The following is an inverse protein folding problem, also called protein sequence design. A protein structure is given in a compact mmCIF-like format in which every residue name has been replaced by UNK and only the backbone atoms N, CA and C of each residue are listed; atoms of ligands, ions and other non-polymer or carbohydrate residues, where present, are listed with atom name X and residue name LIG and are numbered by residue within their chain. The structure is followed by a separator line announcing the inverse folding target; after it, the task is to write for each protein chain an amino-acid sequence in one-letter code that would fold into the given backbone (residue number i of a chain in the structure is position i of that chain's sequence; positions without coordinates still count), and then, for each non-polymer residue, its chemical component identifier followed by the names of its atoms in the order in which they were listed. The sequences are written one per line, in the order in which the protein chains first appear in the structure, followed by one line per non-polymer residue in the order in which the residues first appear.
data_IF_782486822857
#
_entry.id   IF_782486822857
#
_cell.length_a   1.000
_cell.length_b   1.000
_cell.length_c   1.000
_cell.angle_alpha   90.00
_cell.angle_beta   90.00
_cell.angle_gamma   90.00
#
_symmetry.space_group_name_H-M   'P 1'
#
loop_
_entity.id
_entity.type
_entity.pdbx_description
1 polymer ?
#
# COMPACT_ATOMS: atom_id res chain seq x y z
N UNK A 1 0.41 2.91 -7.62
CA UNK A 1 1.69 3.61 -8.84
C UNK A 1 2.30 4.80 -7.59
N UNK A 2 1.12 5.95 -7.65
CA UNK A 2 1.90 6.89 -6.83
C UNK A 2 2.43 6.68 -5.23
N UNK A 3 1.50 5.78 -4.73
CA UNK A 3 2.52 5.56 -3.16
C UNK A 3 3.68 4.83 -3.27
N UNK A 4 4.04 4.02 -4.00
CA UNK A 4 5.42 3.53 -4.15
C UNK A 4 6.62 4.51 -4.80
N UNK A 5 6.15 4.88 -5.94
CA UNK A 5 6.75 6.24 -6.24
C UNK A 5 6.84 7.58 -5.04
N UNK A 6 6.54 7.54 -3.92
CA UNK A 6 6.28 8.70 -3.04
C UNK A 6 5.66 10.22 -3.59
N UNK A 7 4.86 9.95 -4.78
CA UNK A 7 4.30 11.34 -5.05
C UNK A 7 2.83 11.23 -4.41
N UNK A 8 1.88 10.57 -4.23
CA UNK A 8 1.02 10.38 -3.22
C UNK A 8 0.86 11.54 -2.43
N UNK A 9 -0.01 12.82 -2.09
CA UNK A 9 -0.03 13.82 -0.91
C UNK A 9 -1.31 12.99 -0.18
N UNK A 10 -2.26 12.70 -0.33
CA UNK A 10 -3.52 12.49 -0.36
C UNK A 10 -4.71 12.17 -1.06
N UNK A 11 -5.33 10.42 -0.84
CA UNK A 11 -6.13 10.09 -1.66
C UNK A 11 -7.58 8.88 -1.06
N UNK A 12 -8.56 8.99 -1.63
CA UNK A 12 -9.52 8.50 -0.90
C UNK A 12 -9.37 7.27 -1.15
N UNK A 13 -9.65 5.95 -0.38
CA UNK A 13 -9.60 4.40 -0.58
C UNK A 13 -11.06 3.68 -0.05
N UNK A 14 -11.31 2.76 -0.92
CA UNK A 14 -12.54 2.48 -0.50
C UNK A 14 -11.91 0.51 -0.23
N UNK A 15 -11.95 0.30 1.27
CA UNK A 15 -11.83 -1.08 1.44
C UNK A 15 -13.16 -2.00 1.78
N UNK A 16 -12.92 -2.61 1.35
CA UNK A 16 -14.23 -3.94 1.75
C UNK A 16 -14.03 -4.31 3.10
N UNK A 17 -15.22 -4.12 3.84
CA UNK A 17 -15.19 -4.12 5.17
C UNK A 17 -14.78 -5.44 5.67
N UNK A 18 -13.83 -5.64 6.38
CA UNK A 18 -13.14 -7.04 6.83
C UNK A 18 -14.44 -8.14 7.72
N UNK A 19 -14.96 -7.39 8.50
CA UNK A 19 -16.21 -8.29 9.20
C UNK A 19 -17.80 -8.22 8.87
N UNK A 20 -18.02 -7.70 7.15
CA UNK A 20 -19.19 -7.52 6.75
C UNK A 20 -18.77 -7.00 5.07
N UNK A 21 -17.80 -8.49 4.29
CA UNK A 21 -17.79 -8.39 3.12
C UNK A 21 -18.70 -7.31 1.80
N UNK A 22 -19.99 -7.30 2.51
CA UNK A 22 -21.20 -6.76 1.16
C UNK A 22 -21.38 -5.16 1.45
N UNK A 23 -20.29 -4.66 2.07
CA UNK A 23 -19.54 -2.89 2.46
C UNK A 23 -18.90 -2.34 2.61
N UNK A 24 -18.61 -1.12 2.03
CA UNK A 24 -17.19 -0.82 2.04
C UNK A 24 -17.07 0.31 3.23
N UNK A 25 -15.76 0.32 3.77
CA UNK A 25 -15.18 1.25 4.55
C UNK A 25 -14.47 2.17 3.72
N UNK A 26 -14.81 3.52 3.72
CA UNK A 26 -13.91 4.60 3.05
C UNK A 26 -12.87 5.30 3.99
N UNK A 27 -11.57 4.98 3.78
CA UNK A 27 -10.50 5.22 4.33
C UNK A 27 -9.78 6.85 3.49
N UNK A 28 -9.69 7.59 4.39
CA UNK A 28 -9.08 8.93 3.31
C UNK A 28 -7.30 8.97 3.64
N UNK A 29 -6.37 8.11 3.16
CA UNK A 29 -4.90 7.88 3.52
C UNK A 29 -4.33 8.98 3.12
N UNK A 30 -3.54 9.48 3.34
CA UNK A 30 -2.27 10.08 3.69
C UNK A 30 -0.57 9.93 3.76
N UNK A 31 0.21 10.36 3.13
CA UNK A 31 1.57 9.49 2.84
C UNK A 31 2.08 10.22 4.02
N UNK A 32 2.63 9.44 5.19
CA UNK A 32 3.30 9.86 6.87
C UNK A 32 4.50 10.12 6.56
N UNK A 33 5.45 8.76 5.94
CA UNK A 33 6.86 9.32 5.63
C UNK A 33 6.88 8.88 4.28
N UNK A 34 8.15 9.31 3.80
CA UNK A 34 8.32 8.68 1.83
C UNK A 34 8.30 7.75 1.92
N UNK A 35 8.26 6.24 1.12
CA UNK A 35 8.48 4.92 0.42
C UNK A 35 9.99 4.96 0.62
N UNK A 36 10.30 4.11 1.34
CA UNK A 36 12.09 3.27 1.26
C UNK A 36 11.81 2.38 0.08
N UNK A 37 12.48 2.62 -0.94
CA UNK A 37 13.29 1.48 -2.07
C UNK A 37 14.55 1.26 -1.68
N UNK A 38 14.85 0.14 -1.42
CA UNK A 38 16.50 -0.44 -1.78
C UNK A 38 16.07 -1.84 -2.99
N UNK A 39 17.38 -1.43 -3.54
CA UNK A 39 17.65 -3.20 -4.32
C UNK A 39 18.82 -3.45 -3.93
N UNK A 40 18.78 -4.44 -4.38
CA UNK A 40 20.21 -5.09 -3.82
C UNK A 40 20.35 -6.27 -5.57
N UNK A 41 21.12 -6.11 -5.88
CA UNK A 41 21.73 -6.64 -7.12
C UNK A 41 22.89 -7.65 -7.65
N UNK A 42 23.42 -8.44 -6.31
CA UNK A 42 24.41 -9.03 -5.97
C UNK A 42 24.41 -10.84 -6.31
N UNK A 43 23.05 -11.16 -6.56
CA UNK A 43 22.05 -12.26 -6.46
C UNK A 43 21.88 -13.14 -8.18
N UNK A 44 22.47 -12.07 -9.06
CA UNK A 44 21.93 -12.02 -10.81
C UNK A 44 20.41 -11.91 -10.82
N UNK A 45 19.81 -11.61 -9.89
CA UNK A 45 18.32 -11.18 -10.12
C UNK A 45 17.85 -10.11 -8.97
N UNK A 46 17.18 -8.52 -9.07
CA UNK A 46 17.27 -7.98 -8.63
C UNK A 46 16.77 -7.98 -7.44
N UNK A 47 16.64 -7.68 -6.44
CA UNK A 47 15.56 -7.84 -5.19
C UNK A 47 15.01 -6.12 -4.45
N UNK A 48 13.83 -6.30 -5.16
CA UNK A 48 13.43 -4.67 -4.55
C UNK A 48 12.91 -4.83 -3.35
N UNK A 49 13.02 -3.92 -2.67
CA UNK A 49 12.40 -3.81 -1.45
C UNK A 49 11.50 -2.92 -1.10
N UNK A 50 10.45 -2.65 -0.85
CA UNK A 50 9.22 -1.20 -0.75
C UNK A 50 9.13 -1.42 0.60
N UNK A 51 9.17 -0.04 1.35
CA UNK A 51 8.67 -0.15 2.44
C UNK A 51 7.77 1.28 2.77
N UNK A 52 6.50 1.19 2.81
CA UNK A 52 5.45 2.03 3.04
C UNK A 52 5.11 2.32 4.21
N UNK A 53 5.12 3.97 5.00
CA UNK A 53 4.19 4.26 5.90
C UNK A 53 3.05 5.28 5.67
N UNK A 54 2.58 4.73 5.91
CA UNK A 54 1.00 6.07 5.37
C UNK A 54 0.04 5.74 6.80
N UNK A 55 -1.10 6.93 7.08
CA UNK A 55 -1.92 7.31 7.71
C UNK A 55 -2.99 7.46 7.13
N UNK A 56 -4.40 7.57 8.01
CA UNK A 56 -5.44 7.59 7.54
C UNK A 56 -6.59 7.52 8.61
N UNK A 57 -7.84 7.81 7.63
CA UNK A 57 -9.20 8.56 8.46
C UNK A 57 -10.11 7.80 8.05
N UNK A 58 -10.92 7.17 8.92
CA UNK A 58 -12.18 6.26 8.51
C UNK A 58 -13.26 7.82 7.76
N UNK A 59 -13.65 7.51 7.20
CA UNK A 59 -14.47 8.56 6.76
C UNK A 59 -16.36 8.21 6.65
N UNK A 60 -16.54 6.81 6.79
CA UNK A 60 -17.69 6.45 7.68
C UNK A 60 -17.96 5.07 7.68
N UNK A 61 -18.65 4.79 8.38
CA UNK A 61 -18.35 3.06 8.67
C UNK A 61 -20.07 2.53 8.25
N UNK A 62 -20.41 1.76 7.47
CA UNK A 62 -21.93 1.47 7.04
C UNK A 62 -22.25 0.30 8.00
N UNK A 63 -21.58 -0.78 8.14
CA UNK A 63 -21.68 -1.65 9.22
C UNK A 63 -22.37 -1.17 10.52
N UNK A 64 -21.79 -0.09 11.26
CA UNK A 64 -22.22 0.03 12.87
C UNK A 64 -21.16 -0.71 13.28
N UNK A 65 -19.99 -1.17 12.74
CA UNK A 65 -19.04 -2.11 13.56
C UNK A 65 -18.36 -0.92 14.09
N UNK A 66 -17.95 -0.81 15.91
CA UNK A 66 -17.04 0.26 15.95
C UNK A 66 -15.02 -0.15 16.22
N UNK A 67 -15.12 -0.07 14.48
CA UNK A 67 -13.51 0.49 14.43
C UNK A 67 -12.66 1.20 14.66
N UNK A 68 -13.49 1.90 15.42
CA UNK A 68 -12.30 3.14 16.19
C UNK A 68 -12.01 2.48 18.02
N UNK A 69 -12.15 1.45 18.34
CA UNK A 69 -12.12 0.99 19.51
C UNK A 69 -10.74 0.28 19.23
N UNK A 70 -9.75 0.43 20.19
CA UNK A 70 -8.45 -0.36 20.51
C UNK A 70 -8.40 -1.68 20.00
N UNK A 71 -9.26 -2.34 20.15
CA UNK A 71 -9.80 -4.19 19.69
C UNK A 71 -9.81 -4.20 18.13
N UNK A 72 -10.73 -3.66 17.59
CA UNK A 72 -10.87 -3.57 16.38
C UNK A 72 -9.98 -2.52 15.18
N UNK A 73 -9.83 -1.56 15.37
CA UNK A 73 -8.74 -0.67 14.80
C UNK A 73 -7.62 -1.66 13.80
N UNK A 74 -7.12 -2.49 14.82
CA UNK A 74 -6.18 -3.25 13.79
C UNK A 74 -6.17 -4.23 12.70
N UNK A 75 -7.51 -5.20 13.66
CA UNK A 75 -8.62 -5.39 12.17
C UNK A 75 -8.59 -4.64 10.54
N UNK A 76 -8.57 -3.70 10.73
CA UNK A 76 -9.23 -2.39 9.86
C UNK A 76 -7.34 -1.95 9.46
N UNK A 77 -6.55 -1.44 9.90
CA UNK A 77 -5.05 -1.49 9.63
C UNK A 77 -4.51 -2.95 8.96
N UNK A 78 -4.70 -3.65 9.39
CA UNK A 78 -4.01 -4.92 8.91
C UNK A 78 -4.63 -5.52 7.47
N UNK A 79 -6.17 -5.27 7.52
CA UNK A 79 -6.51 -5.40 6.27
C UNK A 79 -6.32 -4.43 4.77
N UNK A 80 -5.89 -3.51 5.12
CA UNK A 80 -5.81 -2.61 4.13
C UNK A 80 -4.44 -2.69 4.17
N UNK A 81 -3.06 -2.71 5.03
CA UNK A 81 -1.98 -3.36 4.91
C UNK A 81 -2.04 -3.78 3.88
N UNK A 82 -2.62 -5.14 3.53
CA UNK A 82 -2.99 -6.33 3.14
C UNK A 82 -3.50 -5.80 1.64
N UNK A 83 -4.51 -4.98 1.53
CA UNK A 83 -5.13 -4.99 0.54
C UNK A 83 -3.79 -4.00 -0.58
N UNK A 84 -2.85 -2.66 0.34
CA UNK A 84 -2.05 -2.55 -0.41
C UNK A 84 -0.85 -3.37 -0.87
N UNK A 85 -0.37 -4.17 -0.14
CA UNK A 85 0.77 -4.89 -0.43
C UNK A 85 -0.14 -6.22 -2.27
N UNK A 86 -1.11 -7.13 -1.67
CA UNK A 86 -1.73 -7.46 -2.67
C UNK A 86 -1.85 -6.58 -4.80
N UNK A 87 -2.16 -5.46 -3.91
CA UNK A 87 -2.39 -4.44 -5.17
C UNK A 87 -1.13 -4.08 -5.77
N UNK A 88 0.20 -3.48 -5.22
CA UNK A 88 1.18 -3.50 -5.47
C UNK A 88 1.67 -4.56 -6.20
N UNK A 89 1.51 -5.70 -5.67
CA UNK A 89 2.47 -7.32 -6.12
C UNK A 89 1.83 -7.36 -7.32
N UNK A 90 0.41 -7.30 -7.37
CA UNK A 90 -0.37 -7.75 -9.08
C UNK A 90 0.27 -6.70 -9.91
N UNK A 91 0.35 -5.21 -9.34
CA UNK A 91 1.05 -4.73 -10.35
C UNK A 91 2.05 -4.82 -10.94
N UNK A 92 3.20 -5.18 -9.96
CA UNK A 92 4.37 -5.26 -10.56
C UNK A 92 5.04 -6.62 -11.33
N UNK A 93 3.72 -7.60 -10.84
CA UNK A 93 3.48 -9.03 -11.81
C UNK A 93 3.19 -8.37 -13.06
N UNK A 94 2.09 -7.49 -13.41
CA UNK A 94 1.61 -7.23 -14.53
C UNK A 94 2.85 -6.33 -16.01
N UNK A 95 3.73 -5.19 -14.91
CA UNK A 95 4.72 -4.53 -15.30
C UNK A 95 5.88 -5.35 -15.64
N UNK A 96 6.42 -6.89 -15.05
CA UNK A 96 7.54 -7.86 -15.60
C UNK A 96 6.84 -8.01 -17.15
N UNK A 97 5.40 -8.83 -16.97
CA UNK A 97 5.01 -9.34 -18.31
C UNK A 97 4.94 -8.07 -19.24
N UNK A 98 4.88 -6.98 -19.32
CA UNK A 98 5.06 -5.76 -20.18
C UNK A 98 6.43 -5.05 -20.53
N UNK A 99 7.62 -5.79 -19.07
CA UNK A 99 9.10 -5.40 -19.21
C UNK A 99 8.85 -3.63 -18.94
N UNK A 100 8.14 -3.51 -18.23
CA UNK A 100 7.87 -1.80 -17.62
C UNK A 100 8.33 -1.81 -16.65
N UNK A 101 9.43 -1.03 -15.96
CA UNK A 101 9.45 -0.52 -14.29
C UNK A 101 8.60 1.08 -14.36
N UNK A 102 6.91 0.76 -14.53
CA UNK A 102 6.43 1.58 -14.07
C UNK A 102 6.45 2.38 -12.29
N UNK A 103 7.17 1.79 -11.74
CA UNK A 103 7.64 2.04 -10.18
C UNK A 103 8.96 2.92 -10.22
N UNK A 104 9.35 3.22 -10.93
CA UNK A 104 11.13 3.61 -11.22
C UNK A 104 12.02 3.26 -10.69
N UNK A 105 11.81 1.68 -10.03
CA UNK A 105 12.80 0.87 -9.69
C UNK A 105 14.39 1.57 -10.12
N UNK A 106 14.51 1.66 -11.24
CA UNK A 106 15.53 1.98 -12.17
C UNK A 106 16.41 2.96 -11.48
N UNK A 107 15.80 3.92 -11.22
CA UNK A 107 16.48 5.21 -10.47
C UNK A 107 17.18 5.18 -9.09
N UNK A 108 16.70 3.95 -8.34
CA UNK A 108 17.06 3.82 -6.81
C UNK A 108 17.94 2.46 -7.66
N UNK A 109 18.24 2.10 -8.82
CA UNK A 109 19.62 0.93 -9.15
C UNK A 109 20.28 1.32 -9.46
N UNK A 110 20.41 2.76 -10.63
CA UNK A 110 21.17 3.37 -11.07
C UNK A 110 22.54 3.65 -10.20
N UNK A 111 22.29 4.03 -8.82
CA UNK A 111 22.63 4.87 -7.63
C UNK A 111 24.09 3.49 -7.50
N UNK A 112 23.94 2.43 -7.56
CA UNK A 112 25.03 1.32 -7.23
C UNK A 112 26.27 1.31 -8.16
N UNK A 113 25.80 2.21 -9.65
CA UNK A 113 27.05 2.27 -10.30
C UNK A 113 27.85 3.10 -10.46
N UNK A 114 28.68 3.23 -10.37
CA UNK A 114 30.16 4.61 -10.44
C UNK A 114 29.90 5.17 -11.71
N UNK A 115 29.95 4.38 -12.99
CA UNK A 115 29.87 5.07 -14.42
C UNK A 115 28.55 5.01 -15.03
N UNK A 116 28.64 5.77 -15.64
CA UNK A 116 27.12 5.26 -16.93
C UNK A 116 27.20 4.24 -17.80
N UNK A 117 28.49 3.72 -18.27
CA UNK A 117 28.92 2.17 -18.81
C UNK A 117 28.56 1.47 -18.10
N UNK A 118 29.14 1.01 -17.20
CA UNK A 118 28.66 0.27 -16.11
C UNK A 118 26.55 -0.27 -15.90
N UNK A 119 26.43 1.31 -15.70
CA UNK A 119 24.82 0.91 -15.50
C UNK A 119 24.18 0.29 -16.82
N UNK A 120 24.81 1.28 -18.31
CA UNK A 120 24.34 0.39 -19.52
C UNK A 120 24.40 -0.64 -19.91
N UNK A 121 25.68 -1.21 -19.40
CA UNK A 121 26.23 -3.14 -19.36
C UNK A 121 25.18 -3.74 -18.89
N UNK A 122 24.57 -3.23 -17.62
CA UNK A 122 24.22 -3.87 -16.47
C UNK A 122 22.55 -4.13 -17.58
N UNK A 123 22.30 -2.96 -17.99
CA UNK A 123 21.09 -3.04 -18.77
C UNK A 123 19.52 -3.64 -17.89
N UNK A 124 19.24 -2.81 -17.12
CA UNK A 124 18.25 -2.53 -16.04
C UNK A 124 16.96 -3.40 -16.50
N UNK A 125 16.84 -2.96 -18.23
CA UNK A 125 14.87 -3.08 -18.70
C UNK A 125 15.57 -4.78 -18.93
N UNK A 126 16.25 -4.96 -18.99
CA UNK A 126 16.48 -6.80 -19.64
C UNK A 126 16.52 -7.40 -18.35
N UNK A 127 16.82 -6.97 -16.84
CA UNK A 127 16.86 -7.44 -15.71
C UNK A 127 15.68 -7.33 -14.86
N UNK A 128 15.02 -6.42 -14.94
CA UNK A 128 13.87 -6.13 -14.61
C UNK A 128 12.70 -7.14 -14.39
N UNK A 129 12.22 -7.87 -15.72
CA UNK A 129 11.44 -8.95 -15.83
C UNK A 129 12.15 -10.04 -14.31
N UNK A 130 13.33 -10.21 -14.84
CA UNK A 130 13.61 -11.37 -13.42
C UNK A 130 13.53 -10.95 -11.76
N UNK A 131 13.18 -9.77 -12.04
CA UNK A 131 13.50 -9.12 -10.27
C UNK A 131 12.13 -9.44 -9.23
N UNK A 132 12.49 -9.77 -8.17
CA UNK A 132 11.88 -10.32 -7.38
C UNK A 132 11.56 -8.56 -6.32
N UNK A 133 9.83 -8.93 -5.89
CA UNK A 133 9.82 -7.80 -4.70
C UNK A 133 9.50 -8.18 -3.37
N UNK A 134 9.54 -7.21 -2.43
CA UNK A 134 8.99 -7.42 -1.40
C UNK A 134 8.23 -6.56 -0.62
N UNK A 135 7.18 -6.02 -0.05
CA UNK A 135 6.15 -4.67 0.04
C UNK A 135 6.07 -5.08 1.49
N UNK A 136 6.50 -4.08 2.38
CA UNK A 136 6.32 -3.81 3.87
C UNK A 136 5.36 -2.23 3.87
N UNK A 137 4.08 -2.67 4.53
CA UNK A 137 3.01 -1.63 4.50
C UNK A 137 2.72 -1.69 5.90
N UNK A 138 2.98 -0.25 6.38
CA UNK A 138 2.99 0.35 8.17
C UNK A 138 1.53 1.11 7.86
N UNK A 139 0.74 1.30 8.02
CA UNK A 139 -0.32 1.84 8.20
C UNK A 139 -1.22 2.04 9.48
N UNK A 140 -1.08 3.07 9.92
CA UNK A 140 -1.81 3.92 11.43
C UNK A 140 -3.07 4.33 10.99
N UNK A 141 -4.33 4.08 11.77
CA UNK A 141 -5.70 5.18 11.65
C UNK A 141 -5.58 5.78 12.74
N UNK A 142 -5.07 7.06 12.10
CA UNK A 142 -4.74 8.38 13.51
C UNK A 142 -6.02 9.08 13.60
N UNK A 143 -7.40 9.06 12.61
CA UNK A 143 -8.58 9.48 12.99
C UNK A 143 -10.24 9.30 12.75
N UNK A 144 -10.97 9.43 13.47
CA UNK A 144 -12.44 8.65 12.85
C UNK A 144 -12.86 9.90 12.62
N UNK A 145 -12.15 10.45 11.82
CA UNK A 145 -13.01 12.20 11.54
C UNK A 145 -13.39 12.79 12.81
N UNK A 146 -14.74 12.90 12.25
CA UNK A 146 -16.07 13.46 13.12
C UNK A 146 -16.90 12.60 13.98
N UNK A 147 -16.36 10.79 13.80
CA UNK A 147 -16.94 9.90 14.42
C UNK A 147 -16.32 9.70 15.81
N UNK A 148 -16.61 10.52 16.74
CA UNK A 148 -16.30 10.09 17.57
C UNK A 148 -16.67 8.69 18.66
N UNK A 149 -17.81 7.76 18.12
CA UNK A 149 -18.04 6.49 18.45
C UNK A 149 -18.94 6.23 17.33
N UNK A 150 -18.86 4.85 16.73
CA UNK A 150 -20.03 4.42 16.06
C UNK A 150 -20.87 3.08 17.16
N UNK A 151 -22.02 3.41 16.89
CA UNK A 151 -23.22 3.19 17.80
C UNK A 151 -23.53 1.90 16.76
N UNK A 152 -24.38 0.78 17.16
CA UNK A 152 -25.66 0.15 16.31
C UNK A 152 -26.12 1.06 16.46
N UNK A 153 -27.04 0.24 15.18
CA UNK A 153 -28.55 1.29 14.66
C UNK A 153 -29.33 0.40 14.96
N UNK A 154 -30.23 0.82 16.03
CA UNK A 154 -31.68 -0.16 16.38
C UNK A 154 -32.55 0.09 15.68
N UNK A 155 -33.40 -0.49 15.10
CA UNK A 155 -34.45 -0.17 13.58
C UNK A 155 -35.85 -0.32 14.87
N UNK A 156 -36.87 -0.08 14.86
CA UNK A 156 -37.97 -0.55 15.67
C UNK A 156 -38.37 -1.53 15.76
N UNK A 157 -37.91 -2.44 14.74
CA UNK A 157 -37.99 -3.97 14.74
C UNK A 157 -37.12 -4.58 15.56
N UNK A 158 -36.44 -3.71 16.22
CA UNK A 158 -35.27 -4.69 17.04
C UNK A 158 -33.98 -4.77 16.30
N UNK A 159 -33.02 -5.27 17.31
CA UNK A 159 -30.97 -5.43 16.51
C UNK A 159 -31.83 -6.30 15.02
N UNK A 160 -30.77 -5.72 13.88
CA UNK A 160 -30.45 -6.50 12.80
C UNK A 160 -28.56 -6.42 13.04
#
# INVERSE_FOLDING_TARGET
LLLVRGELTTAPFSLTDPERPELMVPIEVTEFDKPKISIDLNEGKPKVQVKLKLEGNIVSIQSGIHYESLEKTPILEEAFEKYLIEGIERTFKKCKEFKADVFNFGTTAVLQFWTIPEWEEYNWQSKFPESELKVEADFTIRRTGKILKTEPVYSSEGKK
#
